data_IF_098920395581
#
_entry.id   IF_098920395581
#
_cell.length_a   1.000
_cell.length_b   1.000
_cell.length_c   1.000
_cell.angle_alpha   90.00
_cell.angle_beta   90.00
_cell.angle_gamma   90.00
#
_symmetry.space_group_name_H-M   'P 1'
#
loop_
_entity.id
_entity.type
_entity.pdbx_description
1 polymer ?
#
# COMPACT_ATOMS: atom_id res chain seq x y z
N UNK A 1 36.00 -15.16 2.78
CA UNK A 1 35.54 -13.92 1.60
C UNK A 1 34.05 -15.11 1.12
N UNK A 2 33.73 -15.92 0.50
CA UNK A 2 32.05 -16.61 0.53
C UNK A 2 30.92 -16.22 1.36
N UNK A 3 30.79 -15.70 2.70
CA UNK A 3 30.14 -14.95 3.72
C UNK A 3 30.06 -13.96 3.44
N UNK A 4 30.54 -13.07 3.17
CA UNK A 4 30.85 -11.95 2.99
C UNK A 4 30.01 -11.17 1.92
N UNK A 5 30.47 -12.43 0.24
CA UNK A 5 29.68 -11.60 -1.14
C UNK A 5 28.54 -11.99 -0.67
N UNK A 6 28.05 -13.04 -0.23
CA UNK A 6 26.73 -13.78 -0.17
C UNK A 6 25.66 -12.62 0.71
N UNK A 7 26.07 -11.95 1.88
CA UNK A 7 25.71 -11.08 2.89
C UNK A 7 25.57 -9.85 2.32
N UNK A 8 26.65 -9.34 0.93
CA UNK A 8 26.23 -8.18 0.31
C UNK A 8 25.28 -8.48 -0.96
N UNK A 9 25.27 -9.58 -1.48
CA UNK A 9 24.39 -9.76 -2.38
C UNK A 9 22.69 -10.10 -1.93
N UNK A 10 22.63 -10.33 -0.76
CA UNK A 10 21.50 -10.87 0.45
C UNK A 10 20.97 -9.33 0.67
N UNK A 11 22.59 -8.29 0.74
CA UNK A 11 21.56 -6.50 1.15
C UNK A 11 20.98 -6.09 0.06
N UNK A 12 21.53 -6.19 -0.91
CA UNK A 12 21.05 -5.67 -2.73
C UNK A 12 20.10 -5.88 -2.93
N UNK A 13 19.81 -7.30 -2.76
CA UNK A 13 18.65 -7.83 -2.74
C UNK A 13 17.26 -7.82 -2.03
N UNK A 14 17.89 -7.14 -0.89
CA UNK A 14 16.96 -6.95 -0.01
C UNK A 14 16.05 -5.16 -0.26
N UNK A 15 17.22 -4.30 -0.26
CA UNK A 15 17.29 -3.07 -0.56
C UNK A 15 16.25 -2.88 -1.95
N UNK A 16 16.65 -3.57 -2.47
CA UNK A 16 15.60 -3.74 -4.24
C UNK A 16 14.41 -4.06 -4.07
N UNK A 17 14.05 -4.85 -2.89
CA UNK A 17 12.65 -5.71 -3.12
C UNK A 17 11.92 -4.50 -2.19
N UNK A 18 12.21 -3.89 -1.24
CA UNK A 18 12.41 -2.55 -0.37
C UNK A 18 11.61 -1.70 -1.32
N UNK A 19 12.53 -1.15 -2.37
CA UNK A 19 12.37 0.20 -3.55
C UNK A 19 11.24 -0.54 -4.53
N UNK A 20 11.00 -1.59 -4.69
CA UNK A 20 9.94 -2.48 -5.60
C UNK A 20 8.68 -2.07 -4.79
N UNK A 21 8.98 -2.60 -3.53
CA UNK A 21 7.52 -2.68 -2.38
C UNK A 21 6.83 -1.07 -2.53
N UNK A 22 7.95 0.03 -1.91
CA UNK A 22 7.41 0.99 -1.86
C UNK A 22 6.81 1.94 -3.29
N UNK A 23 7.09 1.53 -4.58
CA UNK A 23 7.10 1.57 -5.98
C UNK A 23 5.94 0.79 -5.94
N UNK A 24 5.24 -0.02 -5.85
CA UNK A 24 3.73 -0.88 -5.75
C UNK A 24 3.04 0.00 -5.12
N UNK A 25 3.32 0.41 -3.96
CA UNK A 25 2.41 0.57 -3.06
C UNK A 25 1.95 2.30 -3.50
N UNK A 26 2.96 2.65 -3.89
CA UNK A 26 2.41 4.51 -4.51
C UNK A 26 1.87 4.20 -5.65
N UNK A 27 2.08 3.37 -6.80
CA UNK A 27 0.91 3.04 -7.84
C UNK A 27 -0.13 2.74 -7.53
N UNK A 28 -0.40 2.16 -6.35
CA UNK A 28 -1.90 1.19 -6.08
C UNK A 28 -2.50 2.52 -5.37
N UNK A 29 -2.16 3.69 -4.39
CA UNK A 29 -2.70 4.21 -3.81
C UNK A 29 -4.10 4.97 -4.14
N UNK A 30 -3.40 5.86 -5.32
CA UNK A 30 -4.77 6.18 -6.02
C UNK A 30 -6.13 5.81 -6.37
N UNK A 31 -5.63 4.24 -7.08
CA UNK A 31 -6.83 3.76 -7.31
C UNK A 31 -7.68 2.64 -6.28
N UNK A 32 -6.48 2.28 -5.56
CA UNK A 32 -7.78 1.87 -4.30
C UNK A 32 -8.40 2.99 -3.37
N UNK A 33 -8.04 4.28 -3.49
CA UNK A 33 -8.93 5.43 -2.82
C UNK A 33 -9.92 5.39 -3.73
N UNK A 34 -9.94 5.60 -5.15
CA UNK A 34 -10.91 5.80 -6.17
C UNK A 34 -11.84 4.55 -5.44
N UNK A 35 -11.31 3.02 -5.36
CA UNK A 35 -12.12 2.24 -5.49
C UNK A 35 -13.10 2.01 -3.81
N UNK A 36 -12.72 2.61 -3.17
CA UNK A 36 -13.40 2.34 -1.39
C UNK A 36 -14.02 3.79 -1.20
N UNK A 37 -13.63 4.64 -1.79
CA UNK A 37 -14.04 6.39 -1.38
C UNK A 37 -15.50 6.14 -0.87
N UNK A 38 -16.64 5.40 -1.50
CA UNK A 38 -17.61 5.58 -1.62
C UNK A 38 -18.37 4.75 -0.28
N UNK A 39 -17.57 3.39 -0.38
CA UNK A 39 -17.48 2.37 0.89
C UNK A 39 -17.34 2.61 2.45
N UNK A 40 -16.43 3.47 2.34
CA UNK A 40 -15.57 3.48 4.05
C UNK A 40 -16.10 4.97 4.56
N UNK A 41 -16.92 5.24 3.86
CA UNK A 41 -17.23 6.69 4.76
C UNK A 41 -18.51 6.46 6.32
N UNK A 42 -19.13 5.25 5.93
CA UNK A 42 -19.78 5.16 6.93
C UNK A 42 -18.95 4.02 8.05
N UNK A 43 -18.12 3.53 7.65
CA UNK A 43 -17.28 2.49 8.14
C UNK A 43 -16.89 2.92 9.42
N UNK A 44 -16.43 2.45 10.50
CA UNK A 44 -15.63 2.05 11.70
C UNK A 44 -14.11 2.32 10.84
N UNK A 45 -13.30 2.63 11.69
CA UNK A 45 -11.57 2.30 11.30
C UNK A 45 -11.07 1.24 11.25
N UNK A 46 -11.65 0.20 12.32
CA UNK A 46 -11.07 -0.93 12.34
C UNK A 46 -12.08 -1.97 10.98
N UNK A 47 -13.76 -1.84 10.75
CA UNK A 47 -14.31 -2.21 9.51
C UNK A 47 -13.83 -1.49 8.03
N UNK A 48 -13.34 -0.15 8.24
CA UNK A 48 -12.72 0.63 7.08
C UNK A 48 -11.04 -0.34 6.18
N UNK A 49 -10.23 -0.49 8.15
CA UNK A 49 -9.00 -1.37 7.74
C UNK A 49 -8.91 -2.80 6.81
N UNK A 50 -9.96 -3.33 7.43
CA UNK A 50 -10.54 -4.80 7.14
C UNK A 50 -11.16 -4.80 5.58
N UNK A 51 -11.56 -3.65 4.94
CA UNK A 51 -12.27 -3.30 3.81
C UNK A 51 -11.20 -2.92 2.96
N UNK A 52 -10.87 -2.18 3.27
CA UNK A 52 -9.28 -1.88 2.02
C UNK A 52 -8.24 -2.80 2.00
N UNK A 53 -8.22 -3.69 3.05
CA UNK A 53 -7.47 -4.74 2.92
C UNK A 53 -7.31 -5.58 1.82
N UNK A 54 -8.68 -5.98 1.67
CA UNK A 54 -9.54 -6.93 0.99
C UNK A 54 -9.58 -6.61 -0.82
N UNK A 55 -9.93 -5.24 -0.71
CA UNK A 55 -9.68 -4.55 -2.01
C UNK A 55 -8.78 -3.92 -2.63
N UNK A 56 -7.82 -3.59 -1.71
CA UNK A 56 -6.25 -3.77 -2.41
C UNK A 56 -5.82 -4.83 -3.11
N UNK A 57 -6.34 -5.69 -2.70
CA UNK A 57 -5.11 -7.20 -3.26
C UNK A 57 -5.14 -7.14 -4.59
N UNK A 58 -6.24 -6.93 -5.15
CA UNK A 58 -6.42 -7.22 -6.71
C UNK A 58 -5.87 -6.43 -7.26
N UNK A 59 -5.87 -4.72 -7.17
CA UNK A 59 -5.21 -4.14 -7.53
C UNK A 59 -3.48 -3.99 -7.15
N UNK A 60 -3.27 -4.34 -5.97
CA UNK A 60 -1.65 -4.24 -5.92
C UNK A 60 -0.88 -5.73 -6.27
N UNK A 61 -2.00 -6.90 -6.70
CA UNK A 61 -0.84 -7.72 -6.90
C UNK A 61 -0.80 -7.53 -8.41
N UNK A 62 -1.45 -6.67 -9.24
CA UNK A 62 -1.35 -6.56 -10.89
C UNK A 62 -0.26 -5.36 -10.60
N UNK A 63 -0.55 -4.18 -10.13
CA UNK A 63 0.78 -3.34 -10.31
C UNK A 63 2.21 -3.95 -9.94
N UNK A 64 2.16 -5.30 -8.98
CA UNK A 64 3.16 -5.88 -8.59
C UNK A 64 3.78 -6.50 -9.65
N UNK A 65 2.98 -7.42 -10.23
CA UNK A 65 3.21 -8.29 -11.28
C UNK A 65 4.14 -7.25 -12.79
N UNK A 66 3.17 -6.20 -12.85
CA UNK A 66 3.78 -5.03 -13.82
C UNK A 66 5.07 -4.44 -13.25
N UNK A 67 5.44 -4.01 -12.05
CA UNK A 67 6.58 -3.57 -11.39
C UNK A 67 7.65 -5.02 -11.74
N UNK A 68 7.66 -6.10 -11.37
CA UNK A 68 8.62 -7.09 -11.60
C UNK A 68 9.17 -7.44 -13.42
N UNK A 69 8.02 -7.37 -13.86
CA UNK A 69 7.94 -7.30 -15.16
C UNK A 69 8.82 -6.28 -15.75
N UNK A 70 9.11 -5.16 -15.18
CA UNK A 70 9.91 -4.07 -16.18
C UNK A 70 11.01 -3.82 -15.13
N UNK A 71 11.60 -4.28 -13.97
CA UNK A 71 12.94 -4.45 -13.36
C UNK A 71 13.77 -5.58 -13.54
N UNK A 72 14.71 -5.29 -14.41
CA UNK A 72 15.77 -6.37 -14.45
C UNK A 72 16.81 -6.65 -13.38
N UNK A 73 16.69 -8.15 -12.90
CA UNK A 73 16.77 -8.83 -11.47
C UNK A 73 16.06 -8.47 -10.33
N UNK A 74 14.70 -8.32 -10.86
CA UNK A 74 13.42 -9.00 -9.87
C UNK A 74 13.37 -10.25 -9.83
N UNK A 75 13.05 -10.89 -8.94
CA UNK A 75 12.83 -12.01 -8.24
C UNK A 75 11.13 -12.52 -8.73
N UNK A 76 10.66 -13.44 -9.12
CA UNK A 76 8.97 -13.67 -9.21
C UNK A 76 8.95 -14.11 -7.90
N UNK A 77 9.63 -15.16 -7.25
CA UNK A 77 9.51 -15.60 -6.02
C UNK A 77 9.06 -14.19 -4.46
N UNK A 78 9.65 -13.07 -4.91
CA UNK A 78 9.09 -11.72 -4.06
C UNK A 78 8.13 -11.57 -4.73
N UNK A 79 7.25 -11.69 -5.55
CA UNK A 79 5.90 -11.22 -5.92
C UNK A 79 5.09 -11.24 -4.71
N UNK A 80 4.54 -12.18 -4.02
CA UNK A 80 3.39 -12.66 -2.64
C UNK A 80 4.03 -11.64 -1.47
N UNK A 81 5.30 -11.34 -1.43
CA UNK A 81 6.28 -10.98 -0.35
C UNK A 81 6.01 -9.50 -0.50
N UNK A 82 6.29 -8.55 -1.66
CA UNK A 82 5.82 -7.63 -2.35
C UNK A 82 4.60 -6.76 -2.33
N UNK A 83 3.77 -7.96 -2.81
CA UNK A 83 2.36 -7.85 -2.75
C UNK A 83 1.59 -7.22 -1.15
N UNK A 84 2.03 -7.97 -0.44
CA UNK A 84 1.35 -8.63 1.26
C UNK A 84 1.78 -6.77 1.75
N UNK A 85 3.36 -6.86 1.63
CA UNK A 85 3.88 -5.98 2.33
C UNK A 85 2.98 -4.71 1.73
N UNK A 86 3.15 -4.18 0.49
CA UNK A 86 2.61 -3.32 -0.16
C UNK A 86 1.29 -2.70 0.33
N UNK A 87 0.35 -3.98 0.10
CA UNK A 87 -1.16 -3.70 0.73
C UNK A 87 -1.25 -3.20 2.64
N UNK A 88 -0.07 -3.30 3.22
CA UNK A 88 0.01 -3.17 4.52
C UNK A 88 0.02 -1.57 4.32
N UNK A 89 0.95 -1.02 3.33
CA UNK A 89 1.46 0.02 3.65
C UNK A 89 0.92 0.90 2.80
N UNK A 90 -0.19 0.91 2.26
CA UNK A 90 -1.09 1.57 1.76
C UNK A 90 -2.38 2.00 2.24
N UNK A 91 -2.80 0.66 3.29
CA UNK A 91 -4.08 0.76 3.92
C UNK A 91 -3.84 2.10 4.84
N UNK A 92 -3.16 2.81 6.03
CA UNK A 92 -3.45 3.57 6.75
C UNK A 92 -3.06 4.73 5.52
N UNK A 93 -2.68 4.75 4.34
CA UNK A 93 -2.36 5.93 3.80
C UNK A 93 -4.20 6.04 2.50
N UNK A 94 -4.63 5.11 2.39
CA UNK A 94 -5.65 5.37 1.58
C UNK A 94 -6.84 5.65 2.59
N UNK A 95 -6.86 5.33 4.04
CA UNK A 95 -7.41 5.52 5.45
C UNK A 95 -7.98 7.35 5.39
N UNK A 96 -6.43 7.49 5.36
CA UNK A 96 -6.29 8.90 5.46
C UNK A 96 -6.45 9.63 4.29
N UNK A 97 -6.70 9.86 3.38
CA UNK A 97 -6.72 10.26 1.76
C UNK A 97 -8.22 10.23 1.73
N UNK A 98 -9.26 9.08 2.27
CA UNK A 98 -10.81 9.27 2.49
C UNK A 98 -11.16 9.62 3.56
N UNK A 99 -10.71 10.22 4.81
CA UNK A 99 -10.59 10.80 5.70
C UNK A 99 -11.57 10.28 6.58
N UNK A 100 -11.30 8.68 6.83
CA UNK A 100 -12.16 7.64 7.57
C UNK A 100 -11.41 7.77 9.45
N UNK A 101 -12.35 8.16 10.12
CA UNK A 101 -11.99 8.21 10.96
C UNK A 101 -11.76 9.55 11.67
N UNK A 102 -11.24 10.66 10.89
CA UNK A 102 -11.55 12.32 11.03
C UNK A 102 -13.14 12.61 11.08
N UNK A 103 -13.50 13.44 12.92
CA UNK A 103 -14.44 14.07 13.07
C UNK A 103 -15.00 15.07 12.14
N UNK A 104 -16.09 15.02 11.43
CA UNK A 104 -16.57 15.53 10.24
C UNK A 104 -16.96 16.86 11.53
N UNK A 105 -16.25 17.89 11.32
CA UNK A 105 -16.99 18.88 12.55
C UNK A 105 -17.71 19.84 11.75
N UNK A 106 -19.59 19.89 12.09
CA UNK A 106 -20.40 20.73 10.98
C UNK A 106 -19.75 21.81 10.91
N UNK A 107 -19.69 22.59 9.75
CA UNK A 107 -19.45 23.68 9.49
C UNK A 107 -20.13 24.35 10.25
N UNK A 108 -21.56 24.36 10.83
CA UNK A 108 -22.53 25.75 11.61
C UNK A 108 -21.79 25.80 12.96
N UNK A 109 -20.84 25.32 13.26
CA UNK A 109 -19.94 25.87 14.79
C UNK A 109 -19.01 26.67 14.29
N UNK A 110 -19.19 27.37 13.43
CA UNK A 110 -17.56 28.11 13.32
C UNK A 110 -17.93 29.69 13.09
N UNK A 111 -19.20 29.91 13.40
CA UNK A 111 -19.84 31.25 13.39
C UNK A 111 -20.14 31.75 15.04
N UNK A 112 -20.12 31.31 15.41
CA UNK A 112 -20.12 32.09 16.82
C UNK A 112 -19.00 31.64 18.01
N UNK A 113 -18.30 33.00 17.47
CA UNK A 113 -16.87 33.45 18.02
C UNK A 113 -16.73 34.70 17.71
#
# INVERSE_FOLDING_TARGET
MIKALTKLFGAASSSRRDALTRQVAELSVESVCQLVAEQVECMSLSEARGYVRARAARIVRKQTRMAIGRHLGADLAWTDTIARTAIERIVPLVLRQTGVGVPKIPAAVRVAA
#
